data_IF_546059865278
#
_entry.id   IF_546059865278
#
_cell.length_a   1.000
_cell.length_b   1.000
_cell.length_c   1.000
_cell.angle_alpha   90.00
_cell.angle_beta   90.00
_cell.angle_gamma   90.00
#
_symmetry.space_group_name_H-M   'P 1'
#
loop_
_entity.id
_entity.type
_entity.pdbx_description
1 polymer ?
#
# COMPACT_ATOMS: atom_id res chain seq x y z
N UNK A 1 8.85 -1.52 31.59
CA UNK A 1 9.48 -3.30 31.15
C UNK A 1 8.93 -2.70 29.89
N UNK A 2 9.32 -3.34 29.01
CA UNK A 2 8.85 -3.55 27.42
C UNK A 2 7.16 -4.31 27.72
N UNK A 3 6.32 -3.65 26.67
CA UNK A 3 5.10 -4.40 26.52
C UNK A 3 5.00 -5.78 26.12
N UNK A 4 4.30 -6.97 26.67
CA UNK A 4 4.54 -8.41 26.32
C UNK A 4 3.84 -8.40 24.83
N UNK A 5 2.37 -7.66 25.09
CA UNK A 5 1.44 -7.96 24.02
C UNK A 5 0.88 -6.54 23.95
N UNK A 6 -0.07 -6.06 22.68
CA UNK A 6 -0.48 -5.32 22.46
C UNK A 6 -1.84 -5.58 23.49
N UNK A 7 -2.21 -3.51 23.82
CA UNK A 7 -3.06 -3.58 24.50
C UNK A 7 -3.49 -2.31 24.32
N UNK A 8 -4.99 -2.19 24.24
CA UNK A 8 -5.88 -0.95 23.50
C UNK A 8 -6.48 -0.01 25.11
N UNK A 9 -6.03 -0.88 26.38
CA UNK A 9 -6.88 -0.59 27.79
C UNK A 9 -7.19 1.06 27.59
N UNK A 10 -5.79 1.37 27.48
CA UNK A 10 -5.33 2.85 27.83
C UNK A 10 -5.64 3.95 25.98
N UNK A 11 -6.04 3.13 25.43
CA UNK A 11 -6.00 3.94 24.09
C UNK A 11 -6.83 5.21 24.25
N UNK A 12 -7.42 6.14 23.75
CA UNK A 12 -8.33 6.66 23.56
C UNK A 12 -9.26 6.84 22.01
N UNK A 13 -9.99 6.39 21.92
CA UNK A 13 -11.18 5.86 20.74
C UNK A 13 -10.80 6.98 19.53
N UNK A 14 -10.76 8.10 19.42
CA UNK A 14 -10.44 9.27 18.93
C UNK A 14 -9.04 9.32 18.10
N UNK A 15 -8.34 8.60 18.54
CA UNK A 15 -6.97 8.65 18.43
C UNK A 15 -6.74 7.55 17.63
N UNK A 16 -7.68 6.45 17.09
CA UNK A 16 -7.09 5.35 16.45
C UNK A 16 -7.93 5.13 15.23
N UNK A 17 -6.99 4.71 14.17
CA UNK A 17 -7.16 4.39 12.98
C UNK A 17 -6.84 3.04 12.20
N UNK A 18 -7.21 2.69 11.08
CA UNK A 18 -7.10 2.06 10.71
C UNK A 18 -5.57 2.77 9.53
N UNK A 19 -4.23 1.99 9.39
CA UNK A 19 -3.42 2.49 8.60
C UNK A 19 -3.41 1.61 7.76
N UNK A 20 -3.43 2.60 6.41
CA UNK A 20 -3.27 1.63 5.00
C UNK A 20 -1.96 2.13 4.15
N UNK A 21 -1.25 1.31 3.40
CA UNK A 21 -0.28 1.96 2.47
C UNK A 21 -0.86 1.50 1.43
N UNK A 22 -0.77 2.28 0.27
CA UNK A 22 -0.44 2.27 -1.33
C UNK A 22 1.04 2.27 -1.92
N UNK A 23 1.14 1.21 -2.86
CA UNK A 23 2.58 2.49 -3.72
C UNK A 23 1.82 2.15 -5.04
N UNK A 24 2.53 3.64 -5.83
CA UNK A 24 2.80 3.58 -7.66
C UNK A 24 3.85 2.57 -7.83
N UNK A 25 3.99 1.84 -8.62
CA UNK A 25 5.26 0.97 -9.04
C UNK A 25 5.63 1.98 -10.44
N UNK A 26 6.93 2.19 -10.34
CA UNK A 26 7.48 2.85 -11.50
C UNK A 26 8.35 2.29 -12.34
N UNK A 27 8.32 1.73 -13.13
CA UNK A 27 9.12 1.27 -14.41
C UNK A 27 10.34 1.48 -14.74
N UNK A 28 11.22 1.13 -15.60
CA UNK A 28 12.54 1.55 -15.86
C UNK A 28 11.99 2.27 -17.75
N UNK A 29 11.13 1.98 -17.87
CA UNK A 29 10.21 2.43 -19.52
C UNK A 29 9.34 3.41 -19.60
N UNK A 30 9.22 3.78 -18.62
CA UNK A 30 8.15 5.13 -17.56
C UNK A 30 7.09 4.74 -17.49
N UNK A 31 6.56 3.56 -17.39
CA UNK A 31 5.22 3.14 -17.13
C UNK A 31 4.94 2.54 -15.62
N UNK A 32 4.09 2.62 -14.93
CA UNK A 32 2.97 2.28 -13.98
C UNK A 32 2.52 1.11 -13.72
N UNK A 33 2.56 0.25 -12.89
CA UNK A 33 1.72 -0.81 -12.77
C UNK A 33 0.28 -0.09 -11.73
N UNK A 34 -0.93 -0.87 -12.90
CA UNK A 34 -2.13 -1.06 -12.25
C UNK A 34 -3.00 -2.66 -12.48
N UNK A 35 -3.67 -2.04 -11.39
CA UNK A 35 -3.97 -4.02 -11.44
C UNK A 35 -6.11 -3.60 -11.02
N UNK A 36 -6.27 -4.43 -12.24
CA UNK A 36 -8.24 -4.54 -12.48
C UNK A 36 -8.65 -5.56 -10.87
N UNK A 37 -9.52 -5.02 -10.07
CA UNK A 37 -9.75 -5.18 -8.80
C UNK A 37 -10.71 -6.46 -9.40
N UNK A 38 -11.26 -7.78 -9.09
CA UNK A 38 -12.15 -8.95 -9.54
C UNK A 38 -13.64 -8.43 -9.30
N UNK A 39 -14.38 -8.54 -10.47
CA UNK A 39 -16.21 -7.98 -10.46
C UNK A 39 -16.65 -7.90 -9.13
N UNK A 40 -16.39 -9.68 -8.50
CA UNK A 40 -17.27 -9.85 -7.49
C UNK A 40 -16.68 -9.40 -6.42
N UNK A 41 -15.63 -8.20 -6.42
CA UNK A 41 -15.59 -7.61 -5.20
C UNK A 41 -16.23 -6.81 -4.56
N UNK A 42 -16.45 -6.78 -3.77
CA UNK A 42 -17.94 -5.74 -2.47
C UNK A 42 -17.03 -4.24 -2.79
N UNK A 43 -16.29 -3.79 -2.68
CA UNK A 43 -15.70 -2.21 -2.53
C UNK A 43 -14.66 -2.02 -4.58
N UNK A 44 -15.32 -1.04 -4.97
CA UNK A 44 -14.95 -0.76 -5.85
C UNK A 44 -14.13 -2.22 -6.80
N UNK A 45 -15.61 -2.75 -7.16
CA UNK A 45 -15.69 -3.95 -8.26
C UNK A 45 -14.94 -3.58 -9.68
N UNK A 46 -14.34 -4.09 -10.58
CA UNK A 46 -13.89 -3.92 -11.97
C UNK A 46 -12.78 -2.97 -12.00
N UNK A 47 -13.22 -1.93 -11.45
CA UNK A 47 -11.76 -0.81 -11.13
C UNK A 47 -10.20 -1.14 -10.87
N UNK A 48 -9.68 -0.49 -11.39
CA UNK A 48 -8.22 -0.53 -11.62
C UNK A 48 -7.51 0.64 -10.31
N UNK A 49 -6.42 -0.18 -9.41
CA UNK A 49 -5.87 0.51 -8.44
C UNK A 49 -4.23 0.32 -8.50
N UNK A 50 -3.51 0.52 -7.44
CA UNK A 50 -1.86 0.35 -7.46
C UNK A 50 -2.61 -0.75 -6.20
N UNK A 51 -1.14 -1.54 -5.79
CA UNK A 51 -0.93 -2.83 -4.54
C UNK A 51 -0.92 -1.82 -3.27
N UNK A 52 -1.20 -2.21 -2.12
CA UNK A 52 -1.40 -2.10 -0.89
C UNK A 52 -1.84 -2.95 -0.42
N UNK A 53 -2.20 -2.46 1.42
CA UNK A 53 -2.69 -3.29 2.46
C UNK A 53 -2.72 -2.21 3.73
N UNK A 54 -3.49 -3.09 4.43
CA UNK A 54 -3.19 -2.58 5.84
C UNK A 54 -1.99 -3.48 6.70
N UNK A 55 -1.68 -2.17 7.60
CA UNK A 55 -0.75 -2.35 8.86
C UNK A 55 -1.50 -2.81 9.81
N UNK A 56 -0.92 -4.31 10.37
CA UNK A 56 -1.44 -5.19 11.36
C UNK A 56 -0.93 -5.44 12.48
N UNK A 57 -1.87 -5.84 13.60
CA UNK A 57 -0.30 -6.00 14.98
C UNK A 57 0.40 -7.21 15.05
N UNK A 58 -0.05 -8.23 13.75
CA UNK A 58 0.41 -9.36 13.91
C UNK A 58 1.79 -9.48 12.91
N UNK A 59 1.94 -7.80 12.34
CA UNK A 59 2.95 -7.51 11.45
C UNK A 59 4.40 -7.25 12.42
N UNK A 60 3.72 -7.01 13.84
CA UNK A 60 4.76 -6.59 14.75
C UNK A 60 5.12 -8.13 15.82
N UNK A 61 6.49 -8.53 15.88
CA UNK A 61 6.86 -9.61 16.59
C UNK A 61 7.68 -9.05 17.63
N UNK A 62 6.26 -8.80 18.66
CA UNK A 62 6.82 -7.82 20.20
C UNK A 62 8.37 -8.75 20.62
N UNK A 63 8.54 -9.98 20.46
CA UNK A 63 10.05 -10.87 20.53
C UNK A 63 11.22 -10.22 20.59
N UNK A 64 11.03 -9.66 19.13
CA UNK A 64 11.97 -9.19 18.24
C UNK A 64 11.72 -7.94 17.96
N UNK A 65 11.68 -6.82 17.78
CA UNK A 65 12.11 -5.86 17.77
C UNK A 65 13.38 -5.55 16.85
N UNK A 66 13.11 -4.36 16.51
CA UNK A 66 14.23 -3.70 15.74
C UNK A 66 15.78 -3.18 16.34
N UNK A 67 14.26 -2.57 17.85
CA UNK A 67 15.52 -2.23 19.47
C UNK A 67 14.43 -1.68 20.11
N UNK A 68 15.12 -1.66 21.21
CA UNK A 68 14.43 -1.38 22.57
C UNK A 68 14.95 0.30 22.66
N UNK A 69 13.95 1.01 22.97
CA UNK A 69 13.98 2.34 22.93
C UNK A 69 13.70 2.84 24.33
N UNK A 70 14.57 2.37 25.28
CA UNK A 70 14.23 2.33 26.87
C UNK A 70 12.86 0.75 26.53
N UNK A 71 11.62 1.39 27.45
CA UNK A 71 11.09 0.22 27.05
C UNK A 71 10.37 0.44 25.77
N UNK A 72 10.14 1.13 25.21
CA UNK A 72 9.83 1.34 23.99
C UNK A 72 10.32 0.51 22.60
N UNK A 73 9.12 -0.67 22.54
CA UNK A 73 9.58 -1.47 21.39
C UNK A 73 9.50 -1.18 19.73
N UNK A 74 10.32 -1.01 18.97
CA UNK A 74 11.06 -0.25 17.96
C UNK A 74 10.84 -1.30 16.97
N UNK A 75 10.11 -0.77 15.75
CA UNK A 75 9.61 -1.86 14.69
C UNK A 75 9.71 -1.05 13.51
N UNK A 76 11.16 -0.62 12.90
CA UNK A 76 11.44 0.00 11.69
C UNK A 76 11.42 -0.71 10.48
N UNK A 77 11.29 0.33 9.24
CA UNK A 77 10.57 -0.08 8.08
C UNK A 77 9.25 -0.33 7.67
N UNK A 78 8.02 -0.19 8.89
CA UNK A 78 6.88 -0.54 9.14
C UNK A 78 6.34 -0.72 7.49
N UNK A 79 6.26 0.22 7.31
CA UNK A 79 5.58 0.38 5.93
C UNK A 79 6.02 -0.15 4.29
N UNK A 80 7.42 0.00 4.66
CA UNK A 80 8.67 -0.84 3.36
C UNK A 80 8.59 -1.93 3.37
N UNK A 81 8.65 -2.43 4.66
CA UNK A 81 7.75 -4.33 4.79
C UNK A 81 6.92 -4.66 4.34
N UNK A 82 5.90 -4.03 4.91
CA UNK A 82 4.40 -3.97 4.75
C UNK A 82 4.20 -4.01 2.68
N UNK A 83 4.60 -2.69 2.11
CA UNK A 83 4.45 -3.00 1.02
C UNK A 83 5.42 -3.97 0.40
N UNK A 84 5.97 -4.25 0.53
CA UNK A 84 7.37 -5.46 -0.30
C UNK A 84 6.38 -6.49 -0.51
N UNK A 85 5.94 -6.67 1.12
CA UNK A 85 4.80 -8.34 0.99
C UNK A 85 3.71 -8.45 0.12
N UNK A 86 2.88 -6.84 0.02
CA UNK A 86 1.57 -6.93 -0.89
C UNK A 86 2.13 -7.20 -1.93
N UNK A 87 2.76 -5.82 -2.50
CA UNK A 87 3.46 -6.06 -3.83
C UNK A 87 3.80 -7.74 -4.45
N UNK A 88 4.41 -8.17 -3.39
CA UNK A 88 4.99 -9.24 -4.16
C UNK A 88 3.70 -10.56 -3.67
N UNK A 89 2.55 -10.47 -2.67
CA UNK A 89 1.64 -11.20 -2.96
C UNK A 89 0.44 -10.98 -3.79
N UNK A 90 0.20 -9.88 -4.49
CA UNK A 90 -0.55 -8.93 -5.28
C UNK A 90 -0.38 -8.85 -6.55
N UNK A 91 1.12 -8.67 -7.02
CA UNK A 91 1.58 -8.74 -7.99
C UNK A 91 2.76 -9.40 -8.60
N UNK A 92 2.89 -10.09 -7.73
CA UNK A 92 4.45 -10.90 -7.80
C UNK A 92 5.63 -10.67 -8.39
N UNK A 93 5.73 -9.25 -7.99
CA UNK A 93 6.97 -8.23 -8.29
C UNK A 93 7.95 -8.10 -7.37
N UNK A 94 9.13 -7.80 -7.50
CA UNK A 94 10.08 -6.63 -6.40
C UNK A 94 9.94 -5.24 -6.51
N UNK A 95 10.30 -5.01 -5.53
CA UNK A 95 10.25 -3.07 -5.43
C UNK A 95 11.51 -2.95 -4.61
N UNK A 96 11.86 -1.72 -5.32
CA UNK A 96 13.63 -1.05 -4.15
C UNK A 96 12.91 -0.79 -2.30
N UNK A 97 13.75 -0.47 -2.01
CA UNK A 97 13.39 -0.45 -0.56
C UNK A 97 13.36 1.00 -0.18
N UNK A 98 13.51 2.35 -0.88
CA UNK A 98 13.40 3.49 -0.72
C UNK A 98 11.89 3.97 -1.18
N UNK A 99 11.26 4.30 -0.41
CA UNK A 99 9.64 4.77 -0.54
C UNK A 99 9.55 6.32 -0.85
N UNK A 100 8.74 7.08 -2.09
CA UNK A 100 9.10 8.23 -2.02
C UNK A 100 7.27 8.67 -1.93
N UNK A 101 7.36 9.90 -0.69
CA UNK A 101 6.45 9.62 -0.26
C UNK A 101 5.43 11.00 -1.27
N UNK A 102 3.68 10.40 -1.34
CA UNK A 102 3.10 11.19 -2.86
C UNK A 102 2.71 12.16 -1.74
N UNK A 103 1.30 11.56 -1.34
CA UNK A 103 0.52 12.00 0.24
C UNK A 103 -0.37 10.93 1.20
N UNK A 104 -1.21 11.83 1.49
CA UNK A 104 -1.88 11.08 2.63
C UNK A 104 -3.35 11.45 2.16
N UNK A 105 -4.21 10.63 2.52
CA UNK A 105 -5.73 10.77 2.43
C UNK A 105 -6.62 10.06 4.00
N UNK A 106 -7.62 10.91 4.58
CA UNK A 106 -7.99 10.08 6.18
C UNK A 106 -9.22 10.32 5.56
N UNK A 107 -9.94 9.22 5.80
CA UNK A 107 -11.26 8.89 5.05
C UNK A 107 -12.29 7.96 6.47
N UNK A 108 -13.42 8.19 6.08
CA UNK A 108 -14.31 7.29 7.17
C UNK A 108 -15.01 6.65 5.97
N UNK A 109 -15.03 5.09 6.18
CA UNK A 109 -15.55 3.83 5.72
C UNK A 109 -17.03 3.98 5.94
N UNK A 110 -18.17 3.96 5.24
CA UNK A 110 -19.68 3.64 5.53
C UNK A 110 -19.56 2.46 7.04
N UNK A 111 -19.15 1.66 7.30
CA UNK A 111 -19.07 1.40 8.38
C UNK A 111 -18.75 1.99 9.89
N UNK A 112 -18.09 3.17 9.42
CA UNK A 112 -17.91 4.28 10.71
C UNK A 112 -16.39 4.05 10.95
N UNK A 113 -15.21 3.31 10.28
CA UNK A 113 -14.00 3.24 10.68
C UNK A 113 -13.07 4.34 10.26
N UNK A 114 -12.37 4.79 10.73
CA UNK A 114 -11.45 5.86 10.47
C UNK A 114 -10.23 5.38 9.33
N UNK A 115 -9.96 5.84 8.73
CA UNK A 115 -8.97 5.37 8.17
C UNK A 115 -7.83 6.04 7.83
N UNK A 116 -6.78 6.17 7.87
CA UNK A 116 -5.20 6.87 7.03
C UNK A 116 -5.14 6.49 5.75
N UNK A 117 -4.82 6.58 4.70
CA UNK A 117 -4.12 5.73 3.53
C UNK A 117 -3.01 6.70 3.63
N UNK A 118 -2.28 6.16 3.12
CA UNK A 118 -0.29 6.90 2.72
C UNK A 118 -0.10 6.45 1.64
N UNK A 119 0.09 7.13 0.96
CA UNK A 119 0.20 6.92 -0.64
C UNK A 119 1.54 6.92 -1.09
N UNK A 120 2.55 6.03 -2.02
CA UNK A 120 3.86 6.25 -2.17
C UNK A 120 4.26 5.90 -3.29
N UNK A 121 5.25 6.39 -3.67
CA UNK A 121 5.83 5.46 -5.29
C UNK A 121 7.01 4.61 -4.97
N UNK A 122 7.21 4.28 -5.78
CA UNK A 122 8.49 3.08 -5.63
C UNK A 122 9.19 2.80 -7.00
N UNK A 123 10.28 2.54 -7.34
CA UNK A 123 10.82 1.57 -8.29
C UNK A 123 10.36 0.31 -8.75
N UNK A 124 10.05 -0.61 -9.37
CA UNK A 124 10.49 -1.72 -9.81
C UNK A 124 11.21 -2.28 -9.78
N UNK A 125 11.67 -3.15 -8.77
CA UNK A 125 13.21 -4.01 -8.98
C UNK A 125 13.09 -4.83 -9.55
N UNK A 126 12.45 -6.35 -9.87
CA UNK A 126 12.65 -6.90 -10.84
C UNK A 126 11.17 -8.07 -10.71
N UNK A 127 11.22 -8.95 -11.71
CA UNK A 127 10.25 -10.05 -11.57
C UNK A 127 8.90 -9.33 -12.84
N UNK A 128 8.43 -10.59 -13.43
CA UNK A 128 7.10 -9.94 -13.99
C UNK A 128 5.89 -10.33 -13.12
N UNK A 129 4.69 -9.46 -13.37
CA UNK A 129 3.46 -9.64 -13.09
C UNK A 129 2.80 -11.28 -12.97
N UNK A 130 2.56 -11.34 -11.86
CA UNK A 130 1.60 -12.52 -11.47
C UNK A 130 0.79 -12.67 -10.84
N UNK A 131 -0.23 -12.08 -11.33
CA UNK A 131 -1.37 -11.49 -9.80
C UNK A 131 -2.18 -12.77 -9.26
N UNK A 132 -2.26 -12.09 -7.89
CA UNK A 132 -3.30 -13.04 -6.90
C UNK A 132 -4.21 -13.09 -7.43
N UNK A 133 -4.74 -14.39 -8.46
CA UNK A 133 -6.06 -14.58 -9.17
C UNK A 133 -7.26 -14.36 -8.12
N UNK A 134 -7.55 -14.55 -7.15
CA UNK A 134 -8.26 -14.55 -6.37
C UNK A 134 -9.11 -12.79 -6.36
N UNK A 135 -8.07 -11.69 -6.13
CA UNK A 135 -8.24 -10.68 -5.99
C UNK A 135 -8.17 -9.71 -7.29
N UNK A 136 -7.26 -10.25 -8.38
CA UNK A 136 -7.32 -9.23 -9.45
C UNK A 136 -7.50 -10.23 -10.28
N UNK A 137 -8.23 -9.64 -11.59
CA UNK A 137 -8.60 -10.31 -12.74
C UNK A 137 -8.01 -10.11 -14.17
N UNK A 138 -7.15 -8.34 -13.95
CA UNK A 138 -5.72 -8.15 -15.13
C UNK A 138 -5.25 -7.20 -14.25
N UNK A 139 -4.17 -6.52 -15.32
CA UNK A 139 -3.03 -5.67 -15.16
C UNK A 139 -2.87 -4.96 -16.16
N UNK A 140 -2.43 -3.73 -15.92
CA UNK A 140 -1.21 -3.21 -17.33
C UNK A 140 -0.32 -2.13 -16.31
N UNK A 141 0.90 -2.37 -17.83
CA UNK A 141 1.66 -0.98 -17.08
C UNK A 141 1.27 0.18 -18.31
N UNK A 142 1.42 1.36 -17.62
CA UNK A 142 0.23 2.37 -18.26
C UNK A 142 1.78 3.77 -17.61
N UNK A 143 1.08 4.67 -18.81
CA UNK A 143 2.06 6.51 -18.64
C UNK A 143 0.60 7.33 -18.46
N UNK A 144 0.87 8.59 -18.64
CA UNK A 144 0.19 9.64 -18.28
C UNK A 144 -0.91 9.82 -19.33
N UNK A 145 -1.02 9.30 -20.22
CA UNK A 145 -1.47 9.06 -21.27
C UNK A 145 -3.05 7.75 -21.67
N UNK A 146 -1.93 6.74 -21.38
CA UNK A 146 -2.66 5.46 -21.07
C UNK A 146 -3.48 5.40 -20.02
N UNK A 147 -3.50 6.24 -19.03
CA UNK A 147 -3.95 5.59 -18.13
C UNK A 147 -5.54 6.83 -17.83
N UNK A 148 -5.92 7.10 -19.21
CA UNK A 148 -6.78 7.74 -18.90
C UNK A 148 -8.09 7.16 -19.80
N UNK A 149 -7.46 5.52 -20.37
CA UNK A 149 -8.10 4.73 -20.86
C UNK A 149 -8.83 4.04 -20.32
N UNK A 150 -8.59 3.71 -18.56
CA UNK A 150 -8.79 2.74 -17.75
C UNK A 150 -9.68 3.21 -16.60
N UNK A 151 -10.76 2.40 -16.18
CA UNK A 151 -11.68 2.99 -15.26
C UNK A 151 -11.07 2.51 -13.72
N UNK A 152 -10.29 3.90 -13.84
CA UNK A 152 -9.47 3.72 -12.29
C UNK A 152 -10.34 4.14 -10.84
N UNK A 153 -10.25 3.88 -9.54
CA UNK A 153 -10.36 4.17 -8.25
C UNK A 153 -10.29 5.61 -8.40
N UNK A 154 -10.63 6.58 -7.76
CA UNK A 154 -10.98 8.11 -7.94
C UNK A 154 -9.55 8.35 -7.04
N UNK A 155 -8.64 9.10 -7.59
CA UNK A 155 -7.12 9.07 -6.99
C UNK A 155 -5.99 8.80 -7.84
N UNK A 156 -6.05 7.38 -8.42
CA UNK A 156 -5.28 6.05 -8.72
C UNK A 156 -4.42 7.61 -9.75
N UNK A 157 -5.37 7.94 -11.33
CA UNK A 157 -4.47 8.20 -12.25
C UNK A 157 -3.82 9.83 -11.88
N UNK A 158 -4.00 10.51 -10.93
CA UNK A 158 -3.16 11.77 -10.26
C UNK A 158 -2.19 10.76 -9.62
N UNK A 159 -1.98 9.97 -8.75
CA UNK A 159 -0.91 9.37 -8.12
C UNK A 159 -0.03 8.58 -9.06
N UNK A 160 -0.51 8.08 -10.41
CA UNK A 160 0.21 7.59 -11.21
C UNK A 160 0.82 8.81 -12.01
N UNK A 161 0.29 9.84 -12.28
CA UNK A 161 1.18 11.55 -12.71
C UNK A 161 2.32 12.00 -12.27
N UNK A 162 1.87 11.99 -10.85
CA UNK A 162 2.58 12.55 -9.88
C UNK A 162 3.82 11.10 -9.99
N UNK A 163 3.54 10.44 -9.71
CA UNK A 163 4.98 9.07 -9.78
C UNK A 163 6.00 9.25 -10.76
N UNK A 164 5.26 9.45 -12.11
CA UNK A 164 6.01 9.99 -13.30
C UNK A 164 6.32 11.32 -13.27
N UNK A 165 5.97 12.36 -12.71
CA UNK A 165 6.93 13.54 -12.54
C UNK A 165 7.97 13.47 -11.30
N UNK A 166 7.96 12.60 -10.05
CA UNK A 166 8.90 11.90 -9.29
C UNK A 166 10.11 11.42 -9.91
N UNK A 167 9.93 10.32 -10.68
CA UNK A 167 11.15 9.66 -11.24
C UNK A 167 11.24 10.04 -12.87
N UNK A 168 10.68 11.00 -13.11
CA UNK A 168 11.09 11.70 -14.57
C UNK A 168 12.89 12.15 -14.46
#
# INVERSE_FOLDING_TARGET
MPAEKISLDNAKNDKLFYIVANTVIYRKDGKCLILKRHDREKVHPGKYCVPGGKLEWNNLDLKNPTRLNGDVLDFENALEDLLKREVKEEAGIEIDDALYYINSVAFVRPDGIPVVLIKFAVHHKSGEVVLEKESFSDYAWVDSYDVENYDCIKGIKEEIKKTIEIFK
#
